data_IF_184166861638
#
_entry.id   IF_184166861638
#
_cell.length_a   1.000
_cell.length_b   1.000
_cell.length_c   1.000
_cell.angle_alpha   90.00
_cell.angle_beta   90.00
_cell.angle_gamma   90.00
#
_symmetry.space_group_name_H-M   'P 1'
#
loop_
_entity.id
_entity.type
_entity.pdbx_description
1 polymer ?
#
# COMPACT_ATOMS: atom_id res chain seq x y z
N UNK A 1 -3.27 -10.77 9.90
CA UNK A 1 -4.27 -10.18 8.67
C UNK A 1 -4.10 -9.12 8.41
N UNK A 2 -5.18 -8.94 7.00
CA UNK A 2 -4.67 -8.12 6.23
C UNK A 2 -6.32 -7.08 6.19
N UNK A 3 -6.42 -6.34 7.11
CA UNK A 3 -8.05 -5.51 6.72
C UNK A 3 -8.11 -4.42 5.40
N UNK A 4 -9.04 -4.85 3.71
CA UNK A 4 -8.35 -4.36 3.08
C UNK A 4 -10.00 -3.52 2.96
N UNK A 5 -9.73 -2.05 2.50
CA UNK A 5 -10.75 -1.37 1.94
C UNK A 5 -12.25 -2.15 0.74
N UNK A 6 -13.16 -1.12 1.16
CA UNK A 6 -14.69 -1.95 0.46
C UNK A 6 -14.12 -0.91 -0.92
N UNK A 7 -14.43 -1.58 -2.39
CA UNK A 7 -14.26 -1.56 -3.90
C UNK A 7 -15.25 -0.42 -3.72
N UNK A 8 -15.03 1.12 -4.36
CA UNK A 8 -15.26 2.21 -4.39
C UNK A 8 -15.38 3.23 -3.40
N UNK A 9 -14.62 2.57 -2.41
CA UNK A 9 -14.18 4.09 -1.53
C UNK A 9 -13.32 4.71 -1.74
N UNK A 10 -13.84 6.18 -1.39
CA UNK A 10 -12.55 7.11 -1.69
C UNK A 10 -11.61 7.16 -0.37
N UNK A 11 -10.68 7.96 -0.58
CA UNK A 11 -9.73 8.10 0.34
C UNK A 11 -8.83 9.13 -0.13
N UNK A 12 -8.40 9.93 0.95
CA UNK A 12 -7.18 11.36 1.16
C UNK A 12 -6.48 11.08 1.66
N UNK A 13 -5.39 11.93 1.28
CA UNK A 13 -3.21 12.02 1.71
C UNK A 13 -4.25 11.75 3.36
N UNK A 14 -2.74 11.10 3.84
CA UNK A 14 -3.15 10.21 5.14
C UNK A 14 -3.85 9.75 5.91
N UNK A 15 -5.03 9.53 5.45
CA UNK A 15 -5.68 8.54 5.74
C UNK A 15 -5.48 7.16 5.60
N UNK A 16 -6.31 6.40 6.93
CA UNK A 16 -6.01 4.84 6.75
C UNK A 16 -6.59 4.08 5.49
N UNK A 17 -5.98 3.33 4.97
CA UNK A 17 -6.49 3.05 3.50
C UNK A 17 -6.71 1.55 3.90
N UNK A 18 -6.00 0.70 4.52
CA UNK A 18 -5.97 -0.34 5.02
C UNK A 18 -5.35 -1.05 6.33
N UNK A 19 -5.37 -1.49 6.93
CA UNK A 19 -4.41 -2.10 8.37
C UNK A 19 -4.26 -3.82 8.12
N UNK A 20 -2.57 -3.52 8.63
CA UNK A 20 -1.93 -4.71 8.49
C UNK A 20 -1.25 -5.60 9.94
N UNK A 21 -1.95 -6.58 10.50
CA UNK A 21 -2.03 -6.89 11.39
C UNK A 21 -0.96 -8.66 11.30
N UNK A 22 -0.01 -8.19 12.03
CA UNK A 22 0.86 -9.57 12.37
C UNK A 22 0.77 -10.31 14.05
N UNK A 23 1.62 -10.99 14.40
CA UNK A 23 1.42 -11.55 15.78
C UNK A 23 1.93 -10.51 16.64
N UNK A 24 3.42 -9.34 16.35
CA UNK A 24 3.79 -8.74 17.34
C UNK A 24 3.33 -7.54 17.10
N UNK A 25 2.31 -7.12 15.87
CA UNK A 25 2.08 -5.33 15.58
C UNK A 25 1.21 -5.63 14.74
N UNK A 26 0.59 -3.97 15.08
CA UNK A 26 -0.45 -3.89 14.21
C UNK A 26 -0.25 -1.99 13.12
N UNK A 27 -0.13 -2.71 11.45
CA UNK A 27 0.35 -0.86 11.23
C UNK A 27 -0.70 -0.22 10.21
N UNK A 28 -1.07 1.03 10.26
CA UNK A 28 -1.93 1.37 9.42
C UNK A 28 -1.16 1.80 7.96
N UNK A 29 -1.55 1.59 7.07
CA UNK A 29 -1.21 1.89 5.81
C UNK A 29 -1.62 3.04 5.16
N UNK A 30 -1.39 4.37 5.13
CA UNK A 30 -1.95 5.31 4.13
C UNK A 30 -1.89 5.89 3.21
N UNK A 31 -2.88 6.56 2.67
CA UNK A 31 -3.45 6.65 1.64
C UNK A 31 -2.17 7.70 1.23
N UNK A 32 -1.13 7.43 0.14
CA UNK A 32 -0.17 8.27 0.10
C UNK A 32 -0.61 9.57 -1.17
N UNK A 33 -1.78 9.45 -1.58
CA UNK A 33 -2.07 11.09 -2.64
C UNK A 33 -3.70 11.28 -2.24
N UNK A 34 -3.83 12.66 -2.46
CA UNK A 34 -4.60 13.62 -2.23
C UNK A 34 -6.05 13.13 -2.64
N UNK A 35 -6.28 11.73 -3.08
CA UNK A 35 -7.80 11.33 -3.52
C UNK A 35 -7.25 10.13 -4.23
N UNK A 36 -8.00 8.98 -3.94
CA UNK A 36 -7.90 7.65 -4.14
C UNK A 36 -9.31 6.86 -4.35
N UNK A 37 -9.64 6.68 -5.49
CA UNK A 37 -10.98 5.62 -5.24
C UNK A 37 -10.51 4.38 -5.61
N UNK A 38 -11.04 3.71 -4.66
CA UNK A 38 -10.43 2.00 -4.64
C UNK A 38 -10.84 1.29 -5.85
N UNK A 39 -10.34 0.51 -6.64
CA UNK A 39 -10.87 0.12 -7.84
C UNK A 39 -10.56 -1.28 -7.94
N UNK A 40 -9.92 -1.71 -7.05
CA UNK A 40 -9.85 -3.23 -6.66
C UNK A 40 -9.28 -3.74 -5.28
N UNK A 41 -9.29 -4.64 -4.65
CA UNK A 41 -8.66 -5.45 -3.40
C UNK A 41 -8.25 -6.59 -3.67
N UNK A 42 -6.96 -7.03 -3.23
CA UNK A 42 -6.91 -8.30 -3.44
C UNK A 42 -6.87 -9.36 -2.60
N UNK A 43 -8.36 -9.56 -2.79
CA UNK A 43 -8.57 -10.83 -1.43
C UNK A 43 -7.31 -12.25 -1.33
N UNK A 44 -6.60 -12.56 -2.26
CA UNK A 44 -5.81 -13.39 -1.87
C UNK A 44 -4.98 -13.21 -0.95
N UNK A 45 -4.90 -11.91 -0.21
CA UNK A 45 -4.10 -11.65 0.61
C UNK A 45 -4.57 -12.09 1.89
N UNK A 46 -6.23 -12.18 2.16
CA UNK A 46 -6.80 -11.94 3.23
C UNK A 46 -6.82 -13.95 3.79
N UNK A 47 -6.67 -14.51 2.29
CA UNK A 47 -6.70 -16.10 2.80
C UNK A 47 -4.92 -16.36 3.05
N UNK A 48 -4.38 -15.61 2.31
CA UNK A 48 -2.66 -15.96 2.30
C UNK A 48 -2.06 -14.44 2.38
N UNK A 49 -1.98 -13.93 3.94
CA UNK A 49 -1.42 -12.88 4.29
C UNK A 49 0.07 -12.59 4.16
N UNK A 50 0.81 -14.23 4.17
CA UNK A 50 2.29 -14.16 4.34
C UNK A 50 2.66 -13.78 2.99
N UNK A 51 2.02 -13.41 1.84
CA UNK A 51 1.93 -12.96 0.40
C UNK A 51 2.62 -11.46 1.15
N UNK A 52 2.42 -10.69 1.19
CA UNK A 52 2.85 -8.97 1.48
C UNK A 52 4.23 -9.21 2.40
N UNK A 53 4.85 -10.21 2.64
CA UNK A 53 5.76 -10.15 2.93
C UNK A 53 7.24 -10.73 1.82
N UNK A 54 6.43 -11.80 1.50
CA UNK A 54 7.37 -12.98 0.41
C UNK A 54 7.29 -12.31 -0.79
N UNK A 55 6.54 -11.21 -1.31
CA UNK A 55 6.07 -10.90 -2.85
C UNK A 55 5.26 -9.71 -2.86
N UNK A 56 5.93 -8.43 -2.37
CA UNK A 56 5.08 -7.05 -1.74
C UNK A 56 4.88 -6.77 -3.33
N UNK A 57 5.70 -7.05 -4.04
CA UNK A 57 5.94 -6.00 -5.36
C UNK A 57 4.67 -6.55 -6.94
N UNK A 58 4.03 -8.17 -6.76
CA UNK A 58 3.79 -8.86 -7.77
C UNK A 58 2.34 -9.62 -7.29
N UNK A 59 2.39 -10.85 -6.01
CA UNK A 59 1.56 -11.56 -5.29
C UNK A 59 0.68 -10.61 -4.35
N UNK A 60 1.45 -9.86 -3.39
CA UNK A 60 1.28 -9.38 -2.50
C UNK A 60 0.70 -7.72 -2.35
N UNK A 61 0.47 -7.52 -3.45
CA UNK A 61 -0.20 -6.07 -3.61
C UNK A 61 -1.60 -5.86 -2.71
N UNK A 62 -2.13 -4.49 -2.27
CA UNK A 62 -2.67 -5.04 -1.28
C UNK A 62 -4.44 -4.14 -1.93
N UNK A 63 -4.31 -3.24 -3.07
CA UNK A 63 -5.30 -2.32 -3.61
C UNK A 63 -4.63 -1.50 -4.72
N UNK A 64 -5.39 -1.24 -5.86
CA UNK A 64 -5.33 -0.48 -6.61
C UNK A 64 -6.87 0.43 -6.57
N UNK A 65 -5.88 1.54 -6.84
CA UNK A 65 -7.03 3.10 -7.20
C UNK A 65 -6.91 3.79 -8.29
N UNK A 66 -8.31 4.23 -8.66
CA UNK A 66 -8.31 5.43 -9.27
C UNK A 66 -7.52 6.66 -8.46
N UNK A 67 -6.49 7.91 -9.51
CA UNK A 67 -5.64 8.60 -9.23
C UNK A 67 -6.35 9.66 -9.89
N UNK A 68 -6.84 10.24 -9.76
CA UNK A 68 -6.67 11.62 -9.97
C UNK A 68 -5.83 12.86 -10.30
N UNK A 69 -4.95 12.97 -10.48
CA UNK A 69 -3.85 13.45 -10.48
C UNK A 69 -3.04 13.62 -11.55
N UNK A 70 -1.80 14.79 -11.53
CA UNK A 70 -0.71 14.58 -12.84
C UNK A 70 0.53 13.82 -12.05
N UNK A 71 0.71 12.62 -12.50
CA UNK A 71 1.76 11.08 -12.17
C UNK A 71 2.93 11.97 -12.20
N UNK A 72 3.19 12.63 -13.17
CA UNK A 72 4.64 13.58 -13.61
C UNK A 72 4.82 14.59 -12.43
N UNK A 73 3.77 15.03 -12.16
CA UNK A 73 3.72 16.48 -11.35
C UNK A 73 3.96 16.25 -9.70
N UNK A 74 3.35 15.01 -9.69
CA UNK A 74 2.72 14.76 -8.45
C UNK A 74 3.68 13.73 -7.77
N UNK A 75 4.64 12.51 -8.74
CA UNK A 75 5.40 12.02 -8.24
C UNK A 75 6.68 12.34 -7.79
N UNK A 76 7.18 13.96 -8.46
CA UNK A 76 8.40 14.15 -7.57
C UNK A 76 7.87 14.42 -5.70
N UNK A 77 6.57 14.43 -5.80
CA UNK A 77 6.60 14.57 -3.87
C UNK A 77 6.86 12.56 -3.62
N UNK A 78 7.46 11.77 -4.47
CA UNK A 78 7.36 10.15 -3.88
C UNK A 78 9.26 10.34 -4.52
N UNK A 79 9.09 9.35 -3.46
CA UNK A 79 10.71 9.26 -3.71
C UNK A 79 11.27 7.96 -4.82
N UNK A 80 11.84 8.14 -5.73
CA UNK A 80 12.31 7.18 -6.28
C UNK A 80 13.10 5.94 -5.91
N UNK A 81 12.62 4.75 -6.54
CA UNK A 81 13.11 3.25 -6.43
C UNK A 81 15.07 3.70 -5.85
N UNK A 82 15.55 4.70 -5.99
CA UNK A 82 17.21 4.57 -5.57
C UNK A 82 17.41 5.35 -4.50
N UNK A 83 16.35 6.83 -4.09
CA UNK A 83 16.33 7.56 -3.20
C UNK A 83 15.55 6.71 -2.14
N UNK A 84 14.49 6.01 -2.21
CA UNK A 84 14.25 5.04 -0.90
C UNK A 84 15.22 4.14 -0.35
N UNK A 85 16.06 3.51 -1.30
CA UNK A 85 17.03 2.12 -0.77
C UNK A 85 18.29 3.35 -0.32
N UNK A 86 18.54 4.52 -0.77
CA UNK A 86 19.66 5.04 -0.08
C UNK A 86 19.43 5.68 1.69
N UNK A 87 18.11 5.50 1.67
CA UNK A 87 17.71 6.42 2.68
C UNK A 87 17.36 5.40 3.82
N UNK A 88 17.14 4.35 3.44
CA UNK A 88 16.34 3.18 3.71
C UNK A 88 16.93 1.77 3.51
N UNK A 89 17.64 1.08 4.93
CA UNK A 89 18.20 -0.31 4.68
C UNK A 89 16.77 -1.21 4.67
N UNK A 90 16.10 -1.92 3.47
CA UNK A 90 15.23 -2.56 3.87
C UNK A 90 15.88 -4.08 4.38
N UNK A 91 15.55 -4.09 4.87
CA UNK A 91 15.55 -5.42 6.44
C UNK A 91 14.68 -6.10 5.62
N UNK A 92 14.90 -7.46 4.90
CA UNK A 92 14.33 -8.39 5.06
C UNK A 92 14.42 -9.49 5.84
N UNK A 93 13.20 -9.56 6.44
CA UNK A 93 13.03 -10.65 7.66
C UNK A 93 12.27 -12.13 6.82
N UNK A 94 13.84 -12.95 7.36
CA UNK A 94 13.37 -14.16 7.17
C UNK A 94 12.76 -15.50 8.16
#
# INVERSE_FOLDING_TARGET
YVDLPTVGSVFHKDEVLCTLESVKSVEEVLCPVAAAEVLETNVKVEDTPDLVNLDPEHDGWLVRIHYEGDVEADGKNFFSEEEYRKGHSVEVFE
#
